data_IF_688477584258
#
_entry.id   IF_688477584258
#
_cell.length_a   1.000
_cell.length_b   1.000
_cell.length_c   1.000
_cell.angle_alpha   90.00
_cell.angle_beta   90.00
_cell.angle_gamma   90.00
#
_symmetry.space_group_name_H-M   'P 1'
#
loop_
_entity.id
_entity.type
_entity.pdbx_description
1 polymer ?
#
# COMPACT_ATOMS: atom_id res chain seq x y z
N UNK A 1 19.29 -20.38 1.46
CA UNK A 1 18.18 -20.25 1.50
C UNK A 1 17.25 -19.17 1.15
N UNK A 2 16.70 -19.58 -0.10
CA UNK A 2 15.32 -18.65 -0.73
C UNK A 2 14.63 -18.56 0.26
N UNK A 3 14.07 -17.20 0.47
CA UNK A 3 12.69 -17.03 1.13
C UNK A 3 11.60 -18.01 0.29
N UNK A 4 10.67 -18.18 1.32
CA UNK A 4 9.60 -18.99 0.83
C UNK A 4 8.99 -18.14 0.65
N UNK A 5 8.10 -17.23 -0.82
CA UNK A 5 7.15 -16.60 -1.10
C UNK A 5 5.96 -17.39 -1.32
N UNK A 6 4.16 -17.40 -0.08
CA UNK A 6 3.25 -17.81 -0.86
C UNK A 6 2.16 -15.98 -1.00
N UNK A 7 2.71 -15.61 -0.05
CA UNK A 7 1.64 -14.63 -0.24
C UNK A 7 2.14 -13.13 -1.15
N UNK A 8 1.00 -11.69 -0.99
CA UNK A 8 1.31 -10.50 -1.59
C UNK A 8 2.78 -10.10 0.10
N UNK A 9 2.20 -10.13 0.95
CA UNK A 9 2.74 -9.91 2.44
C UNK A 9 4.01 -10.48 2.72
N UNK A 10 4.29 -11.91 2.23
CA UNK A 10 5.51 -12.55 1.69
C UNK A 10 6.90 -11.57 1.00
N UNK A 11 5.77 -11.61 -0.08
CA UNK A 11 6.81 -10.56 -0.86
C UNK A 11 7.49 -9.24 -0.18
N UNK A 12 6.06 -8.39 0.04
CA UNK A 12 6.69 -7.18 0.45
C UNK A 12 6.79 -7.12 1.70
N UNK A 13 7.23 -8.02 2.57
CA UNK A 13 8.03 -8.51 3.86
C UNK A 13 9.17 -8.57 3.19
N UNK A 14 9.54 -9.37 2.55
CA UNK A 14 10.92 -9.78 1.87
C UNK A 14 11.86 -8.53 1.65
N UNK A 15 11.02 -7.54 0.90
CA UNK A 15 11.82 -6.47 0.79
C UNK A 15 11.95 -5.58 1.89
N UNK A 16 10.89 -5.43 2.49
CA UNK A 16 10.80 -4.55 4.15
C UNK A 16 12.40 -4.85 4.87
N UNK A 17 12.26 -6.31 4.80
CA UNK A 17 13.76 -7.02 5.68
C UNK A 17 14.95 -6.71 4.41
N UNK A 18 14.94 -7.09 3.33
CA UNK A 18 16.38 -6.75 2.32
C UNK A 18 16.63 -5.27 2.18
N UNK A 19 15.96 -4.24 2.23
CA UNK A 19 16.27 -3.29 1.68
C UNK A 19 16.09 -1.88 3.12
N UNK A 20 15.47 -2.63 4.56
CA UNK A 20 15.53 -1.77 5.43
C UNK A 20 14.46 -0.62 5.52
N UNK A 21 13.28 -0.93 4.32
CA UNK A 21 12.29 -0.03 4.47
C UNK A 21 11.41 0.23 5.39
N UNK A 22 10.88 1.33 5.97
CA UNK A 22 10.36 1.26 6.88
C UNK A 22 9.13 2.29 6.97
N UNK A 23 8.70 2.44 5.82
CA UNK A 23 7.25 3.12 5.28
C UNK A 23 6.16 2.12 3.88
N UNK A 24 5.29 1.57 4.40
CA UNK A 24 4.18 1.00 3.78
C UNK A 24 2.96 1.73 3.53
N UNK A 25 2.61 1.74 1.95
CA UNK A 25 1.19 1.89 1.84
C UNK A 25 0.36 0.79 0.94
N UNK A 26 -1.01 1.00 1.15
CA UNK A 26 -1.71 0.28 1.05
C UNK A 26 -3.29 0.51 0.42
N UNK A 27 -3.37 0.66 -0.84
CA UNK A 27 -4.46 0.85 -1.51
C UNK A 27 -5.30 -0.08 -1.78
N UNK A 28 -6.48 -0.14 -1.45
CA UNK A 28 -7.64 -1.71 -1.20
C UNK A 28 -6.90 -2.31 -0.05
N UNK A 29 -8.00 -1.72 0.94
CA UNK A 29 -7.74 -2.87 2.56
C UNK A 29 -8.73 -3.67 2.69
N UNK A 30 -9.99 -3.64 1.80
CA UNK A 30 -10.64 -4.90 1.92
C UNK A 30 -10.94 -5.32 3.51
N UNK A 31 -10.40 -6.60 3.92
CA UNK A 31 -10.86 -6.71 5.20
C UNK A 31 -9.24 -7.02 5.75
N UNK A 32 -8.43 -6.78 5.55
CA UNK A 32 -6.84 -5.91 5.97
C UNK A 32 -6.32 -7.02 6.14
N UNK A 33 -5.91 -8.07 5.55
CA UNK A 33 -5.66 -9.46 5.60
C UNK A 33 -3.75 -9.15 5.25
N UNK A 34 -3.85 -8.46 3.72
CA UNK A 34 -2.26 -8.17 3.71
C UNK A 34 -1.89 -7.31 4.53
N UNK A 35 -2.42 -5.96 4.77
CA UNK A 35 -2.30 -5.12 5.74
C UNK A 35 -1.96 -5.71 6.96
N UNK A 36 -2.59 -6.44 7.90
CA UNK A 36 -2.18 -6.84 8.90
C UNK A 36 -0.66 -7.71 8.88
N UNK A 37 -1.22 -9.01 8.27
CA UNK A 37 0.46 -9.39 7.90
C UNK A 37 1.51 -8.06 7.47
N UNK A 38 1.76 -7.05 7.35
CA UNK A 38 2.85 -6.34 6.91
C UNK A 38 3.65 -6.32 8.06
N UNK A 39 4.82 -6.30 8.51
CA UNK A 39 5.66 -5.72 8.90
C UNK A 39 7.00 -4.93 8.99
N UNK A 40 6.23 -3.41 8.70
CA UNK A 40 6.69 -2.67 8.59
C UNK A 40 6.55 -1.15 10.38
N UNK A 41 7.63 -0.32 9.62
CA UNK A 41 7.73 0.64 11.41
C UNK A 41 6.42 1.46 11.00
N UNK A 42 6.09 1.90 9.92
CA UNK A 42 5.07 3.03 9.28
C UNK A 42 4.22 2.07 8.46
N UNK A 43 2.70 2.48 8.36
CA UNK A 43 2.03 1.56 7.84
C UNK A 43 0.32 2.45 7.72
N UNK A 44 0.22 2.75 5.98
CA UNK A 44 -1.10 3.50 6.09
C UNK A 44 -2.18 2.47 5.46
N UNK A 45 -3.44 2.21 5.44
CA UNK A 45 -4.21 2.23 4.69
C UNK A 45 -5.15 2.82 3.85
N UNK A 46 -5.57 2.66 2.46
CA UNK A 46 -6.74 3.62 1.95
C UNK A 46 -7.59 2.66 1.76
N UNK A 47 -9.31 2.86 1.83
CA UNK A 47 -9.88 2.03 1.39
C UNK A 47 -11.30 3.45 0.99
N UNK A 48 -12.12 3.10 -0.30
CA UNK A 48 -13.31 4.17 -0.31
C UNK A 48 -14.82 3.46 0.58
N UNK A 49 -14.54 2.13 1.08
CA UNK A 49 -15.53 2.27 2.03
C UNK A 49 -15.51 2.47 3.60
N UNK A 50 -16.57 2.79 3.81
CA UNK A 50 -16.59 4.01 4.55
C UNK A 50 -16.89 3.19 6.23
N UNK A 51 -17.35 1.54 6.31
CA UNK A 51 -17.76 0.84 6.91
C UNK A 51 -16.39 -0.01 7.23
N UNK A 52 -15.17 0.11 6.33
CA UNK A 52 -14.14 -0.43 6.32
C UNK A 52 -13.14 -0.21 7.65
N UNK A 53 -12.13 -0.99 7.63
CA UNK A 53 -11.09 -1.45 8.76
C UNK A 53 -9.95 -0.12 8.29
N UNK A 54 -9.66 0.39 7.11
CA UNK A 54 -8.63 1.30 6.74
C UNK A 54 -8.26 2.32 7.69
N UNK A 55 -7.25 2.86 7.76
CA UNK A 55 -6.76 4.31 8.15
C UNK A 55 -7.61 5.66 7.98
N UNK A 56 -7.47 5.38 6.02
CA UNK A 56 -7.95 6.19 5.13
C UNK A 56 -9.26 6.08 4.67
N UNK A 57 -10.67 5.85 5.02
CA UNK A 57 -11.84 6.09 4.41
C UNK A 57 -12.33 6.83 3.13
N UNK A 58 -11.72 6.55 2.23
CA UNK A 58 -11.63 7.67 1.23
C UNK A 58 -11.04 7.54 -0.17
N UNK A 59 -11.20 7.60 -1.20
CA UNK A 59 -10.72 7.54 -2.54
C UNK A 59 -9.19 7.32 -2.38
N UNK A 60 -8.46 6.74 -3.20
CA UNK A 60 -6.93 7.26 -3.39
C UNK A 60 -6.32 8.72 -3.78
N UNK A 61 -7.91 8.60 -4.85
CA UNK A 61 -7.22 10.13 -5.39
C UNK A 61 -7.27 11.40 -4.16
N UNK A 62 -8.55 11.16 -3.35
CA UNK A 62 -8.01 11.94 -2.13
C UNK A 62 -7.19 12.03 -1.21
N UNK A 63 -6.84 10.78 -0.74
CA UNK A 63 -6.11 10.75 -0.09
C UNK A 63 -4.34 11.18 -0.85
N UNK A 64 -4.16 10.73 -2.29
CA UNK A 64 -2.86 11.31 -2.80
C UNK A 64 -2.98 13.20 -2.51
N UNK A 65 -3.93 13.52 -2.89
CA UNK A 65 -4.23 15.49 -2.80
C UNK A 65 -3.88 15.54 -1.45
N UNK A 66 -4.27 15.02 -0.51
CA UNK A 66 -3.50 15.28 0.60
C UNK A 66 -2.56 14.62 1.45
N UNK A 67 -1.45 14.01 1.07
CA UNK A 67 -0.59 12.95 1.32
C UNK A 67 0.54 13.75 1.02
N UNK A 68 1.20 14.06 2.27
CA UNK A 68 2.48 14.80 2.17
C UNK A 68 3.42 14.05 2.50
N UNK A 69 4.06 12.66 2.52
CA UNK A 69 4.12 11.68 3.35
C UNK A 69 5.47 10.89 2.03
N UNK A 70 6.29 10.46 1.90
CA UNK A 70 7.14 9.50 0.90
C UNK A 70 7.11 8.11 1.51
N UNK A 71 6.69 7.34 0.54
CA UNK A 71 6.85 5.45 1.16
C UNK A 71 7.98 4.62 0.23
N UNK A 72 7.97 4.32 0.97
CA UNK A 72 9.10 3.15 0.47
C UNK A 72 8.05 1.84 -0.58
N UNK A 73 7.51 1.81 0.09
CA UNK A 73 6.75 0.76 -0.89
C UNK A 73 5.04 1.22 -0.83
N UNK A 74 4.55 0.69 -2.17
CA UNK A 74 3.13 0.98 -1.95
C UNK A 74 2.81 0.05 -2.96
N UNK A 75 1.62 -0.70 -2.36
CA UNK A 75 0.65 -1.79 -2.74
C UNK A 75 -0.41 -1.01 -3.67
N UNK A 76 -1.25 -1.19 -4.68
CA UNK A 76 -2.30 -1.00 -5.37
C UNK A 76 -2.84 -2.32 -5.95
N UNK A 77 -3.90 -2.07 -4.86
CA UNK A 77 -4.65 -3.39 -4.79
C UNK A 77 -5.96 -3.23 -4.72
N UNK A 78 -6.52 -2.04 -5.01
CA UNK A 78 -7.99 -1.20 -4.75
C UNK A 78 -8.61 -1.87 -6.26
N UNK A 79 -9.53 -0.83 -6.87
CA UNK A 79 -10.11 -1.35 -8.27
C UNK A 79 -8.96 -1.25 -9.48
N UNK A 80 -9.79 -2.71 -10.26
CA UNK A 80 -8.10 -3.21 -11.07
C UNK A 80 -8.76 -2.77 -12.86
N UNK A 81 -9.58 -1.91 -12.73
CA UNK A 81 -9.96 -0.81 -14.42
C UNK A 81 -8.57 -0.56 -14.53
N UNK A 82 -7.94 -0.39 -15.90
CA UNK A 82 -7.07 0.16 -16.45
C UNK A 82 -7.31 1.63 -16.09
N UNK A 83 -7.93 2.61 -15.93
CA UNK A 83 -8.13 3.51 -15.71
C UNK A 83 -7.60 4.21 -14.37
N UNK A 84 -8.34 3.22 -13.51
CA UNK A 84 -7.79 3.35 -12.12
C UNK A 84 -6.30 3.11 -11.73
N UNK A 85 -6.09 1.98 -12.16
CA UNK A 85 -4.90 1.73 -11.71
C UNK A 85 -4.05 2.37 -12.28
N UNK A 86 -3.54 3.24 -13.75
CA UNK A 86 -3.18 3.91 -14.34
C UNK A 86 -2.84 5.42 -13.57
N UNK A 87 -4.05 5.14 -12.81
CA UNK A 87 -3.86 7.30 -12.16
C UNK A 87 -3.07 6.58 -10.71
N UNK A 88 -3.55 5.51 -9.84
CA UNK A 88 -3.06 5.06 -8.58
C UNK A 88 -1.72 5.05 -9.09
N UNK A 89 -1.33 4.27 -10.27
CA UNK A 89 0.53 3.93 -10.25
C UNK A 89 1.33 5.69 -10.45
N UNK A 90 0.45 6.47 -11.52
CA UNK A 90 1.08 7.57 -11.33
C UNK A 90 1.14 8.23 -10.31
N UNK A 91 0.13 8.67 -9.15
CA UNK A 91 -0.36 9.06 -7.84
C UNK A 91 1.21 8.60 -7.13
N UNK A 92 1.04 7.21 -6.76
CA UNK A 92 2.09 6.09 -6.15
C UNK A 92 3.61 6.75 -6.50
N UNK A 93 4.15 7.26 -7.80
CA UNK A 93 5.55 7.34 -8.64
C UNK A 93 5.94 8.90 -7.94
N UNK A 94 4.79 9.66 -7.82
CA UNK A 94 4.81 11.14 -7.27
C UNK A 94 4.97 11.17 -5.79
N UNK A 95 4.50 10.03 -5.27
CA UNK A 95 4.73 9.71 -3.35
C UNK A 95 5.81 8.63 -2.94
N UNK A 96 6.61 7.80 -3.69
CA UNK A 96 7.63 6.83 -3.60
C UNK A 96 9.08 7.64 -2.86
N UNK A 97 9.47 6.65 -1.88
CA UNK A 97 10.88 7.17 -1.20
C UNK A 97 11.56 6.79 -2.07
N UNK A 98 12.50 7.66 -3.01
CA UNK A 98 13.21 7.33 -4.03
C UNK A 98 14.62 6.14 -3.48
#
# INVERSE_FOLDING_TARGET
>A
MRPKIETKADMINYFIKKYKYKSYLEIGYLAGETFGAIKCKHKDSVDINPDGGARYRMSSDSFFRRCTRKYDIILIDANHDFHYVGRDIRNSLKHWAK
#
